data_IF_956472520284
#
_entry.id   IF_956472520284
#
_cell.length_a   1.000
_cell.length_b   1.000
_cell.length_c   1.000
_cell.angle_alpha   90.00
_cell.angle_beta   90.00
_cell.angle_gamma   90.00
#
_symmetry.space_group_name_H-M   'P 1'
#
loop_
_entity.id
_entity.type
_entity.pdbx_description
1 polymer ?
#
# COMPACT_ATOMS: atom_id res chain seq x y z
N UNK A 1 9.76 13.30 -58.48
CA UNK A 1 10.94 13.23 -58.24
C UNK A 1 10.81 13.37 -56.29
N UNK A 2 11.10 12.42 -55.56
CA UNK A 2 10.83 12.53 -54.34
C UNK A 2 12.52 12.52 -53.74
N UNK A 3 12.23 13.57 -53.19
CA UNK A 3 13.41 14.17 -52.34
C UNK A 3 14.11 13.16 -51.51
N UNK A 4 14.37 12.26 -51.52
CA UNK A 4 15.25 11.18 -50.32
C UNK A 4 16.07 11.89 -49.58
N UNK A 5 15.89 12.92 -48.81
CA UNK A 5 16.72 13.19 -47.57
C UNK A 5 17.46 12.43 -46.86
N UNK A 6 18.34 11.60 -47.31
CA UNK A 6 18.78 11.21 -46.14
C UNK A 6 19.38 11.28 -44.97
N UNK A 7 18.56 11.28 -44.04
CA UNK A 7 18.77 11.68 -42.41
C UNK A 7 20.43 10.88 -42.35
N UNK A 8 21.01 12.43 -42.50
CA UNK A 8 22.34 12.14 -41.45
C UNK A 8 22.13 12.56 -40.18
N UNK A 9 21.46 11.73 -39.39
CA UNK A 9 21.69 11.70 -37.33
C UNK A 9 23.03 12.75 -37.29
N UNK A 10 22.97 13.78 -37.00
CA UNK A 10 23.70 14.51 -36.40
C UNK A 10 24.33 13.63 -35.19
N UNK A 11 25.25 13.06 -34.64
CA UNK A 11 25.69 11.74 -33.99
C UNK A 11 25.46 13.05 -32.22
N UNK A 12 26.06 14.26 -32.47
CA UNK A 12 25.75 15.45 -31.32
C UNK A 12 24.53 15.65 -31.33
N UNK A 13 23.41 16.08 -32.43
CA UNK A 13 21.97 15.35 -31.84
C UNK A 13 21.22 14.58 -30.96
N UNK A 14 21.82 13.49 -31.06
CA UNK A 14 21.28 12.58 -29.97
C UNK A 14 21.66 12.52 -28.92
N UNK A 15 22.89 12.90 -28.65
CA UNK A 15 23.63 13.59 -26.99
C UNK A 15 22.49 14.86 -26.95
N UNK A 16 22.33 15.94 -27.82
CA UNK A 16 21.89 16.87 -27.23
C UNK A 16 20.21 16.43 -26.75
N UNK A 17 19.59 15.77 -27.31
CA UNK A 17 18.02 15.05 -27.12
C UNK A 17 18.40 14.80 -25.87
N UNK A 18 19.26 13.36 -25.95
CA UNK A 18 19.07 12.94 -24.15
C UNK A 18 19.67 13.50 -22.99
N UNK A 19 20.28 14.52 -22.70
CA UNK A 19 20.22 15.87 -22.46
C UNK A 19 19.26 16.53 -21.99
N UNK A 20 18.76 17.22 -22.94
CA UNK A 20 17.32 17.61 -22.79
C UNK A 20 16.25 17.03 -22.13
N UNK A 21 15.91 15.98 -22.63
CA UNK A 21 14.92 14.84 -21.46
C UNK A 21 15.57 14.84 -20.09
N UNK A 22 16.71 14.52 -20.22
CA UNK A 22 17.59 14.26 -18.70
C UNK A 22 16.76 15.44 -17.52
N UNK A 23 17.28 17.27 -18.50
CA UNK A 23 16.88 18.39 -17.90
C UNK A 23 16.04 18.54 -17.47
N UNK A 24 14.59 18.58 -18.87
CA UNK A 24 13.22 18.14 -18.38
C UNK A 24 12.59 17.57 -17.10
N UNK A 25 13.45 16.12 -16.76
CA UNK A 25 13.12 15.45 -15.89
C UNK A 25 13.48 15.91 -14.67
N UNK A 26 14.93 16.25 -14.53
CA UNK A 26 15.21 16.95 -13.31
C UNK A 26 14.61 18.09 -13.31
N UNK A 27 14.60 19.04 -13.99
CA UNK A 27 14.61 20.32 -13.84
C UNK A 27 12.59 20.63 -12.96
N UNK A 28 12.12 19.49 -13.21
CA UNK A 28 10.35 19.70 -12.93
C UNK A 28 10.17 18.32 -11.99
N UNK A 29 11.18 17.66 -11.26
CA UNK A 29 11.15 16.80 -10.60
C UNK A 29 10.03 15.47 -10.99
N UNK A 30 10.06 15.21 -11.91
CA UNK A 30 9.81 14.26 -12.59
C UNK A 30 10.30 12.81 -12.36
N UNK A 31 9.74 11.77 -12.33
CA UNK A 31 10.25 10.20 -11.92
C UNK A 31 10.76 10.11 -13.16
N UNK A 32 12.46 9.16 -13.31
CA UNK A 32 12.73 8.93 -14.29
C UNK A 32 12.60 7.56 -14.92
N UNK A 33 11.46 7.01 -14.48
CA UNK A 33 10.53 5.90 -15.21
C UNK A 33 9.79 6.25 -16.58
N UNK A 34 9.53 7.61 -16.04
CA UNK A 34 8.95 8.51 -17.35
C UNK A 34 10.03 8.39 -18.72
N UNK A 35 11.06 8.55 -18.69
CA UNK A 35 11.99 7.58 -19.97
C UNK A 35 11.93 6.65 -20.68
N UNK A 36 10.99 5.84 -19.68
CA UNK A 36 10.74 4.61 -21.03
C UNK A 36 9.66 4.30 -20.86
N UNK A 37 8.67 5.72 -20.64
CA UNK A 37 7.28 5.32 -21.01
C UNK A 37 6.44 5.41 -22.88
N UNK A 38 6.13 4.60 -22.99
CA UNK A 38 5.98 4.51 -24.79
C UNK A 38 4.78 5.90 -24.84
N UNK A 39 4.43 6.74 -24.35
CA UNK A 39 3.44 7.90 -24.18
C UNK A 39 5.30 8.79 -24.53
N UNK A 40 5.87 8.72 -24.15
CA UNK A 40 7.00 9.77 -24.40
C UNK A 40 8.03 8.91 -25.59
N UNK A 41 7.67 7.86 -26.03
CA UNK A 41 8.62 7.34 -27.30
C UNK A 41 7.63 7.51 -28.60
N UNK A 42 5.95 7.81 -27.99
CA UNK A 42 5.33 7.57 -29.16
C UNK A 42 5.31 9.61 -29.08
N UNK A 43 5.37 10.16 -28.53
CA UNK A 43 5.60 11.85 -28.60
C UNK A 43 7.08 12.57 -29.61
N UNK A 44 7.88 11.65 -29.31
CA UNK A 44 9.14 11.87 -29.86
C UNK A 44 9.32 10.79 -31.40
N UNK A 45 8.84 9.95 -32.18
CA UNK A 45 8.05 9.27 -33.45
C UNK A 45 7.33 10.13 -33.90
N UNK A 46 6.34 11.05 -33.20
CA UNK A 46 5.49 12.53 -33.86
C UNK A 46 6.23 13.43 -34.59
N UNK A 47 6.82 13.94 -33.46
CA UNK A 47 7.57 14.97 -33.07
C UNK A 47 8.62 14.47 -34.74
N UNK A 48 9.19 13.77 -35.23
CA UNK A 48 10.11 13.11 -36.34
C UNK A 48 9.56 13.86 -37.66
N UNK A 49 8.00 13.91 -37.64
CA UNK A 49 7.29 14.22 -38.60
C UNK A 49 6.64 15.42 -38.81
N UNK A 50 7.05 16.30 -37.60
CA UNK A 50 6.79 17.79 -37.79
C UNK A 50 7.83 19.00 -38.10
N UNK A 51 7.14 19.77 -38.80
CA UNK A 51 8.21 21.19 -38.87
C UNK A 51 8.69 21.49 -38.14
N UNK A 52 9.37 22.54 -38.52
CA UNK A 52 10.30 23.46 -37.68
C UNK A 52 9.06 24.99 -36.59
N UNK A 53 8.27 24.88 -37.45
CA UNK A 53 7.48 25.74 -36.89
C UNK A 53 6.11 25.27 -36.03
N UNK A 54 6.25 24.05 -35.58
CA UNK A 54 4.93 23.37 -34.83
C UNK A 54 5.45 24.19 -33.38
N UNK A 55 4.26 24.46 -32.72
CA UNK A 55 4.53 24.89 -31.34
C UNK A 55 3.94 24.04 -30.62
N UNK A 56 4.38 23.75 -29.01
CA UNK A 56 3.53 22.82 -28.48
C UNK A 56 2.33 23.64 -27.75
N UNK A 57 1.14 23.00 -27.77
CA UNK A 57 -0.18 23.80 -26.73
C UNK A 57 0.28 23.97 -25.37
N UNK A 58 -0.61 25.47 -25.68
CA UNK A 58 -0.94 26.30 -24.36
C UNK A 58 -1.49 25.28 -22.76
N UNK A 59 -0.97 25.68 -22.12
CA UNK A 59 -1.50 24.65 -20.50
C UNK A 59 -2.19 24.56 -20.49
N UNK A 60 -3.65 25.64 -21.11
CA UNK A 60 -5.27 25.49 -20.82
C UNK A 60 -5.66 25.30 -22.02
N UNK A 61 -4.73 25.14 -22.86
CA UNK A 61 -5.66 23.90 -23.82
C UNK A 61 -5.15 22.41 -23.83
N UNK A 62 -4.11 22.06 -23.31
CA UNK A 62 -3.89 20.75 -22.63
C UNK A 62 -4.96 20.45 -21.32
N UNK A 63 -5.40 21.28 -20.34
CA UNK A 63 -5.91 20.95 -19.09
C UNK A 63 -7.64 21.16 -19.45
N UNK A 64 -7.85 21.40 -20.38
CA UNK A 64 -9.25 21.84 -21.20
C UNK A 64 -9.67 20.51 -22.37
N UNK A 65 -9.95 21.29 -23.40
CA UNK A 65 -10.07 20.68 -24.92
C UNK A 65 -9.14 19.49 -24.81
N UNK A 66 -7.89 19.08 -25.04
CA UNK A 66 -7.19 18.11 -25.27
C UNK A 66 -7.81 16.98 -24.08
N UNK A 67 -7.92 17.08 -22.82
CA UNK A 67 -7.89 16.55 -21.53
C UNK A 67 -9.37 15.88 -22.00
N UNK A 68 -10.36 17.05 -22.23
CA UNK A 68 -11.94 16.15 -22.13
C UNK A 68 -12.06 15.40 -23.98
N UNK A 69 -11.25 15.76 -24.76
CA UNK A 69 -11.08 15.13 -25.66
C UNK A 69 -10.31 13.92 -25.81
N UNK A 70 -9.44 13.42 -24.62
CA UNK A 70 -8.63 12.19 -24.10
C UNK A 70 -9.47 11.60 -23.24
N UNK A 71 -10.12 12.15 -22.72
CA UNK A 71 -11.43 11.48 -21.51
C UNK A 71 -12.32 10.77 -22.11
N UNK A 72 -12.82 11.46 -23.43
CA UNK A 72 -14.11 10.80 -23.58
C UNK A 72 -13.61 9.45 -25.05
N UNK A 73 -11.86 9.65 -25.39
CA UNK A 73 -11.73 8.22 -26.13
C UNK A 73 -11.60 7.60 -25.26
N UNK A 74 -10.83 7.30 -23.83
CA UNK A 74 -10.58 6.70 -23.25
C UNK A 74 -11.81 5.91 -22.39
N UNK A 75 -13.06 6.64 -22.20
CA UNK A 75 -13.88 6.70 -21.21
C UNK A 75 -14.34 5.72 -22.24
N UNK A 76 -14.63 5.83 -23.54
CA UNK A 76 -15.71 5.11 -24.66
C UNK A 76 -14.94 3.85 -25.12
N UNK A 77 -13.65 3.67 -25.43
CA UNK A 77 -12.96 2.40 -25.10
C UNK A 77 -13.08 1.70 -23.91
N UNK A 78 -13.05 1.94 -22.56
CA UNK A 78 -13.25 0.86 -21.48
C UNK A 78 -14.43 0.73 -21.45
N UNK A 79 -15.54 1.83 -21.73
CA UNK A 79 -16.58 1.18 -21.51
C UNK A 79 -17.15 0.28 -23.12
N UNK A 80 -16.46 0.29 -23.75
CA UNK A 80 -16.98 -0.90 -25.11
C UNK A 80 -16.49 -1.98 -24.23
N UNK A 81 -15.29 -2.10 -23.53
CA UNK A 81 -14.10 -3.78 -23.19
C UNK A 81 -15.38 -4.06 -22.55
N UNK A 82 -15.48 -3.03 -20.92
CA UNK A 82 -16.30 -3.85 -20.39
C UNK A 82 -18.15 -4.16 -20.28
N UNK A 83 -18.60 -3.28 -21.26
CA UNK A 83 -20.39 -3.61 -21.97
C UNK A 83 -19.96 -5.30 -22.72
N UNK A 84 -18.84 -5.67 -23.45
CA UNK A 84 -18.17 -6.98 -24.14
C UNK A 84 -18.54 -7.66 -22.92
N UNK A 85 -17.70 -7.70 -21.91
CA UNK A 85 -17.20 -8.60 -21.09
C UNK A 85 -18.74 -8.72 -20.28
N UNK A 86 -19.23 -7.74 -19.30
CA UNK A 86 -20.37 -7.92 -18.90
C UNK A 86 -21.81 -9.08 -19.68
N UNK A 87 -21.44 -8.67 -20.46
CA UNK A 87 -22.93 -9.29 -21.56
C UNK A 87 -22.33 -10.97 -20.88
N UNK A 88 -21.34 -11.50 -20.72
CA UNK A 88 -20.38 -12.99 -20.55
C UNK A 88 -20.74 -13.36 -19.57
N UNK A 89 -19.70 -12.58 -18.31
CA UNK A 89 -19.28 -12.57 -17.68
C UNK A 89 -20.22 -12.29 -16.13
N UNK A 90 -20.80 -11.48 -16.58
CA UNK A 90 -20.93 -10.41 -15.19
C UNK A 90 -19.98 -9.01 -15.25
N UNK A 91 -20.15 -8.32 -14.26
CA UNK A 91 -19.43 -7.58 -13.53
C UNK A 91 -19.28 -7.41 -12.37
N UNK A 92 -18.61 -6.79 -11.15
CA UNK A 92 -17.58 -6.58 -9.84
C UNK A 92 -17.93 -4.91 -10.11
N UNK A 93 -18.74 -4.46 -8.97
CA UNK A 93 -18.55 -3.18 -8.71
C UNK A 93 -18.15 -3.15 -7.51
N UNK A 94 -17.31 -1.46 -7.94
CA UNK A 94 -16.02 -1.47 -6.16
C UNK A 94 -16.08 0.20 -6.07
N UNK A 95 -16.42 0.08 -4.35
CA UNK A 95 -16.03 1.67 -3.94
C UNK A 95 -15.56 1.70 -3.31
N UNK A 96 -15.11 2.88 -3.13
CA UNK A 96 -14.12 3.41 -2.42
C UNK A 96 -14.66 4.83 -1.35
N UNK A 97 -13.85 5.29 -0.64
CA UNK A 97 -14.23 6.22 0.07
C UNK A 97 -12.63 7.13 0.23
N UNK A 98 -12.42 8.28 -0.10
CA UNK A 98 -11.56 9.11 -0.16
C UNK A 98 -12.13 10.67 0.27
N UNK A 99 -10.49 11.83 1.19
CA UNK A 99 -11.01 12.52 0.98
C UNK A 99 -9.46 13.03 0.52
N UNK A 100 -9.33 13.75 -0.32
CA UNK A 100 -8.89 14.43 -0.90
C UNK A 100 -8.57 16.35 -0.99
N UNK A 101 -7.59 17.10 -0.47
CA UNK A 101 -7.47 18.21 -0.28
C UNK A 101 -9.18 19.01 0.39
N UNK A 102 -9.12 17.98 1.74
CA UNK A 102 -10.41 18.37 1.99
C UNK A 102 -11.99 17.87 1.37
N UNK A 103 -11.52 17.34 0.09
CA UNK A 103 -13.10 17.63 -0.57
C UNK A 103 -13.55 16.13 -0.48
N UNK A 104 -14.43 15.66 0.03
CA UNK A 104 -14.26 13.79 0.23
C UNK A 104 -15.80 13.45 -0.62
N UNK A 105 -14.83 12.48 -1.57
CA UNK A 105 -15.42 11.71 -2.70
C UNK A 105 -15.68 10.37 -2.12
N UNK A 106 -16.45 9.91 -3.15
CA UNK A 106 -16.57 8.37 -3.39
C UNK A 106 -16.49 8.06 -4.85
N UNK A 107 -15.34 6.98 -4.92
CA UNK A 107 -14.97 6.69 -6.53
C UNK A 107 -15.82 5.28 -6.33
N UNK A 108 -16.26 5.28 -7.60
CA UNK A 108 -17.30 4.06 -7.84
C UNK A 108 -16.82 3.53 -9.73
N UNK A 109 -16.03 1.80 -9.50
CA UNK A 109 -15.18 1.41 -10.09
C UNK A 109 -16.56 0.74 -10.69
N UNK A 110 -15.69 -0.40 -12.10
CA UNK A 110 -16.35 -1.70 -12.04
C UNK A 110 -15.48 -2.42 -12.72
N UNK A 111 -15.33 -3.69 -12.58
CA UNK A 111 -14.27 -4.66 -13.17
C UNK A 111 -14.84 -5.92 -14.07
N UNK A 112 -14.58 -5.93 -15.13
CA UNK A 112 -14.65 -7.76 -15.68
C UNK A 112 -13.61 -8.69 -15.67
N UNK A 113 -13.56 -9.45 -16.51
CA UNK A 113 -12.39 -10.61 -16.28
C UNK A 113 -11.39 -10.24 -16.52
N UNK A 114 -10.72 -9.81 -17.98
CA UNK A 114 -10.23 -9.18 -18.65
C UNK A 114 -9.81 -7.99 -18.33
N UNK A 115 -10.79 -7.32 -18.25
CA UNK A 115 -10.73 -5.36 -18.16
C UNK A 115 -10.43 -4.68 -16.82
N UNK A 116 -9.45 -4.71 -15.84
CA UNK A 116 -8.92 -4.78 -14.16
C UNK A 116 -9.78 -3.80 -13.95
N UNK A 117 -9.86 -2.80 -14.18
CA UNK A 117 -10.54 -1.31 -13.64
C UNK A 117 -11.38 -0.71 -14.53
N UNK A 118 -12.45 0.31 -14.69
CA UNK A 118 -13.03 1.08 -15.58
C UNK A 118 -13.48 1.89 -14.09
N UNK A 119 -12.93 3.47 -14.63
CA UNK A 119 -13.79 4.43 -13.29
C UNK A 119 -14.79 4.82 -13.75
N UNK A 120 -16.26 4.42 -13.01
CA UNK A 120 -17.59 5.14 -13.55
C UNK A 120 -17.55 6.35 -12.80
N UNK A 121 -17.37 6.62 -11.68
CA UNK A 121 -18.01 7.69 -10.99
C UNK A 121 -17.02 8.44 -10.24
N UNK A 122 -16.94 9.48 -9.56
CA UNK A 122 -16.13 10.10 -8.39
C UNK A 122 -17.39 11.16 -8.06
N UNK A 123 -17.78 10.64 -7.15
CA UNK A 123 -18.92 11.62 -6.64
C UNK A 123 -18.51 12.75 -5.65
N UNK A 124 -18.58 13.82 -5.37
CA UNK A 124 -18.03 14.76 -4.60
C UNK A 124 -19.53 15.07 -3.60
N UNK A 125 -19.46 14.64 -2.68
CA UNK A 125 -20.07 14.80 -1.39
C UNK A 125 -20.32 15.40 -0.50
N UNK A 126 -18.99 16.83 -0.80
CA UNK A 126 -19.50 18.11 -0.56
C UNK A 126 -20.86 18.64 0.09
N UNK A 127 -21.65 18.89 -1.13
CA UNK A 127 -22.89 19.23 -0.76
C UNK A 127 -23.73 18.55 -0.47
N UNK A 128 -23.51 17.48 -0.24
CA UNK A 128 -24.59 16.57 0.66
C UNK A 128 -24.18 16.61 2.40
N UNK A 129 -22.70 16.76 2.66
CA UNK A 129 -22.17 16.87 4.05
C UNK A 129 -22.80 18.15 4.81
N UNK A 130 -22.89 19.17 3.47
CA UNK A 130 -22.83 20.59 4.15
C UNK A 130 -24.44 20.81 4.15
N UNK A 131 -24.99 19.71 4.20
CA UNK A 131 -26.53 19.64 4.37
C UNK A 131 -26.74 19.40 5.46
N UNK A 132 -25.78 18.81 6.55
CA UNK A 132 -25.68 17.77 7.03
C UNK A 132 -26.27 16.28 7.16
N UNK A 133 -25.93 15.92 5.65
CA UNK A 133 -26.24 14.69 5.69
C UNK A 133 -25.14 13.88 5.33
N UNK A 134 -25.19 12.24 5.65
CA UNK A 134 -24.16 11.69 6.05
C UNK A 134 -23.58 10.54 4.73
N UNK A 135 -22.56 10.12 4.92
CA UNK A 135 -22.23 9.12 3.59
C UNK A 135 -22.84 7.65 4.47
N UNK A 136 -23.95 7.09 4.34
CA UNK A 136 -24.72 6.17 4.95
C UNK A 136 -25.25 5.41 3.75
N UNK A 137 -25.74 3.88 4.33
CA UNK A 137 -26.36 3.25 2.97
C UNK A 137 -27.22 3.52 2.37
N UNK A 138 -27.96 4.72 2.35
CA UNK A 138 -29.02 4.98 1.36
C UNK A 138 -28.35 5.82 0.44
N UNK A 139 -27.11 6.77 1.04
CA UNK A 139 -26.66 7.84 0.28
C UNK A 139 -25.62 7.10 -0.77
N UNK A 140 -24.97 6.27 -0.38
CA UNK A 140 -23.92 5.74 -0.92
C UNK A 140 -24.70 4.84 -2.67
N UNK A 141 -25.85 3.93 -1.92
CA UNK A 141 -26.66 3.32 -3.01
C UNK A 141 -27.51 3.95 -3.79
N UNK A 142 -27.46 5.67 -3.59
CA UNK A 142 -28.23 6.48 -4.57
C UNK A 142 -27.13 6.63 -5.29
N UNK A 143 -26.03 6.82 -4.81
CA UNK A 143 -24.42 6.78 -5.92
C UNK A 143 -24.74 5.60 -7.37
N UNK A 144 -24.91 4.73 -6.41
CA UNK A 144 -24.46 3.32 -7.09
C UNK A 144 -25.42 3.01 -8.10
N UNK A 145 -26.73 3.30 -7.67
CA UNK A 145 -27.71 2.96 -8.30
C UNK A 145 -27.90 3.21 -9.93
N UNK A 146 -27.95 4.13 -9.97
CA UNK A 146 -27.88 4.69 -11.36
C UNK A 146 -27.26 4.48 -12.89
N UNK A 147 -25.93 3.99 -11.78
CA UNK A 147 -24.80 3.68 -12.78
C UNK A 147 -25.05 2.10 -12.99
N UNK A 148 -25.56 1.19 -11.62
CA UNK A 148 -26.07 0.13 -12.13
C UNK A 148 -26.77 -0.43 -13.07
N UNK A 149 -28.28 0.83 -13.12
CA UNK A 149 -29.48 0.60 -13.85
C UNK A 149 -28.44 1.19 -15.54
N UNK A 150 -27.77 2.22 -15.76
CA UNK A 150 -27.52 2.57 -16.97
C UNK A 150 -26.17 1.53 -17.63
N UNK A 151 -25.36 1.15 -16.76
CA UNK A 151 -24.55 -0.49 -17.45
C UNK A 151 -25.51 -1.60 -18.52
N UNK A 152 -26.58 -1.76 -17.00
CA UNK A 152 -27.55 -2.40 -17.38
C UNK A 152 -28.56 -2.10 -18.53
N UNK A 153 -28.49 -0.97 -18.73
CA UNK A 153 -29.57 -0.63 -19.62
C UNK A 153 -28.85 -0.68 -21.36
N UNK A 154 -27.56 -0.58 -21.29
CA UNK A 154 -26.50 -0.84 -22.38
C UNK A 154 -26.12 -2.32 -22.93
N UNK A 155 -26.28 -3.07 -22.23
CA UNK A 155 -25.87 -4.52 -21.92
C UNK A 155 -27.29 -5.51 -23.10
N UNK A 156 -27.00 -5.37 -23.79
CA UNK A 156 -28.20 -6.46 -25.13
C UNK A 156 -28.03 -7.86 -24.55
N UNK A 157 -28.82 -8.95 -24.45
CA UNK A 157 -28.88 -10.25 -24.62
C UNK A 157 -28.38 -10.42 -26.33
N UNK A 158 -28.08 -11.80 -26.26
CA UNK A 158 -27.97 -12.88 -27.52
C UNK A 158 -28.93 -12.34 -28.46
N UNK A 159 -30.19 -11.62 -27.88
CA UNK A 159 -31.71 -11.80 -28.58
C UNK A 159 -32.02 -10.12 -29.18
N UNK A 160 -31.23 -9.22 -28.29
CA UNK A 160 -30.94 -7.91 -28.18
C UNK A 160 -32.21 -7.27 -27.02
N UNK A 161 -32.23 -8.12 -26.42
CA UNK A 161 -32.87 -7.62 -25.01
C UNK A 161 -32.18 -7.08 -24.20
N UNK A 162 -32.36 -5.74 -23.13
CA UNK A 162 -31.87 -5.97 -22.10
C UNK A 162 -31.54 -6.56 -21.23
N UNK A 163 -30.07 -6.82 -20.90
CA UNK A 163 -30.52 -7.96 -19.73
C UNK A 163 -29.47 -7.60 -18.09
N UNK A 164 -30.80 -7.45 -17.50
CA UNK A 164 -31.13 -6.47 -15.77
C UNK A 164 -30.02 -7.90 -15.29
N UNK A 165 -29.48 -7.84 -14.23
CA UNK A 165 -28.42 -8.48 -13.26
C UNK A 165 -26.92 -8.74 -13.91
N UNK A 166 -26.60 -7.34 -14.54
CA UNK A 166 -25.11 -7.78 -14.82
C UNK A 166 -24.51 -7.63 -14.18
N UNK A 167 -24.39 -6.53 -12.79
CA UNK A 167 -23.71 -6.81 -11.47
C UNK A 167 -24.21 -7.90 -10.53
N UNK A 168 -23.25 -8.93 -10.41
CA UNK A 168 -23.60 -9.65 -9.27
C UNK A 168 -22.04 -9.47 -8.05
N UNK A 169 -21.73 -8.85 -7.91
CA UNK A 169 -20.41 -8.63 -7.23
C UNK A 169 -20.60 -7.26 -6.95
N UNK A 170 -20.80 -6.68 -5.38
CA UNK A 170 -20.41 -4.91 -5.30
C UNK A 170 -19.19 -5.42 -4.34
N UNK A 171 -18.19 -4.87 -4.13
CA UNK A 171 -17.70 -4.46 -3.23
C UNK A 171 -16.95 -3.08 -2.56
N UNK A 172 -17.20 -3.18 -1.39
CA UNK A 172 -16.80 -1.69 -0.47
C UNK A 172 -16.08 -1.73 0.47
N UNK A 173 -15.55 -0.79 1.54
CA UNK A 173 -14.36 -0.77 2.34
C UNK A 173 -15.66 -1.28 3.61
N UNK A 174 -15.32 -1.67 4.42
CA UNK A 174 -15.98 -3.01 5.37
C UNK A 174 -16.83 -2.13 6.86
N UNK A 175 -17.14 -1.04 6.33
CA UNK A 175 -18.31 -0.05 7.26
C UNK A 175 -19.27 -0.80 7.00
N UNK A 176 -20.13 -0.49 8.24
CA UNK A 176 -21.35 -1.40 8.43
C UNK A 176 -22.08 -0.48 7.12
N UNK A 177 -22.32 1.00 7.28
CA UNK A 177 -23.20 1.48 6.32
C UNK A 177 -23.08 0.63 4.74
N UNK A 178 -21.81 -0.47 4.38
CA UNK A 178 -22.10 -0.90 2.83
C UNK A 178 -22.78 -2.42 3.20
N UNK A 179 -23.03 -3.02 4.68
CA UNK A 179 -23.72 -3.98 4.33
C UNK A 179 -25.18 -3.44 4.61
N UNK A 180 -25.89 -2.74 4.93
CA UNK A 180 -26.99 -2.32 4.65
C UNK A 180 -27.16 -1.27 3.36
N UNK A 181 -26.31 -0.93 2.69
CA UNK A 181 -26.37 -0.38 1.07
C UNK A 181 -26.84 -1.93 -0.12
N UNK A 182 -25.80 -3.11 0.90
CA UNK A 182 -26.00 -4.26 -0.09
C UNK A 182 -27.22 -4.84 0.49
N UNK A 183 -28.04 -4.54 1.32
CA UNK A 183 -29.51 -5.12 1.30
C UNK A 183 -30.30 -4.31 0.46
N UNK A 184 -30.15 -2.65 0.27
CA UNK A 184 -30.41 -1.96 -0.85
C UNK A 184 -30.41 -2.65 -1.84
N UNK A 185 -29.43 -2.70 -2.57
CA UNK A 185 -29.11 -3.44 -3.54
C UNK A 185 -29.83 -4.59 -3.92
N UNK A 186 -29.57 -5.31 -2.90
CA UNK A 186 -30.36 -6.69 -3.00
C UNK A 186 -31.96 -6.56 -3.26
N UNK A 187 -32.80 -5.42 -2.96
CA UNK A 187 -33.76 -5.05 -3.05
C UNK A 187 -33.98 -4.70 -4.35
N UNK A 188 -33.41 -5.00 -5.65
CA UNK A 188 -33.43 -3.86 -6.77
C UNK A 188 -33.36 -5.23 -7.50
N UNK A 189 -32.04 -5.84 -7.10
CA UNK A 189 -31.48 -7.33 -7.72
C UNK A 189 -31.02 -8.54 -6.91
N UNK A 190 -31.62 -9.18 -6.63
CA UNK A 190 -31.50 -10.54 -5.44
C UNK A 190 -29.95 -11.30 -6.03
N UNK A 191 -29.81 -10.89 -6.80
CA UNK A 191 -28.50 -11.81 -7.63
C UNK A 191 -26.95 -11.02 -6.51
N UNK A 192 -27.08 -9.92 -6.58
CA UNK A 192 -26.29 -9.01 -6.36
C UNK A 192 -25.72 -9.75 -5.03
N UNK A 193 -24.32 -9.98 -4.67
CA UNK A 193 -23.94 -10.23 -3.64
C UNK A 193 -22.69 -9.30 -3.23
N UNK A 194 -22.63 -9.05 -1.78
CA UNK A 194 -22.15 -7.67 -1.48
C UNK A 194 -20.57 -8.08 -0.68
N UNK A 195 -19.55 -8.17 -0.82
CA UNK A 195 -18.06 -8.66 0.10
C UNK A 195 -17.78 -7.17 0.44
N UNK A 196 -17.02 -7.84 1.24
CA UNK A 196 -15.76 -6.62 1.81
C UNK A 196 -14.25 -7.36 0.88
N UNK A 197 -13.80 -6.12 0.73
CA UNK A 197 -11.89 -6.52 0.40
C UNK A 197 -11.68 -6.67 1.35
N UNK A 198 -10.79 -8.04 1.01
CA UNK A 198 -9.95 -8.87 1.97
C UNK A 198 -9.00 -7.81 2.08
N UNK A 199 -8.31 -7.00 1.96
CA UNK A 199 -7.31 -6.42 2.66
C UNK A 199 -7.71 -5.50 3.54
N UNK A 200 -9.14 -5.03 3.46
CA UNK A 200 -9.62 -4.00 4.43
C UNK A 200 -9.90 -4.92 5.65
N UNK A 201 -10.66 -6.25 5.59
CA UNK A 201 -10.95 -7.01 6.86
C UNK A 201 -9.45 -7.64 7.67
N UNK A 202 -8.30 -7.97 6.84
CA UNK A 202 -7.43 -8.39 7.33
C UNK A 202 -6.28 -7.47 8.01
N UNK A 203 -6.58 -5.96 7.38
CA UNK A 203 -6.22 -4.71 8.01
C UNK A 203 -6.61 -4.37 9.33
N UNK A 204 -8.07 -4.65 9.40
CA UNK A 204 -8.73 -4.69 10.69
C UNK A 204 -8.46 -5.53 11.58
N UNK A 205 -8.07 -6.70 11.27
CA UNK A 205 -7.68 -8.07 12.11
C UNK A 205 -5.86 -7.62 13.05
N UNK A 206 -5.01 -7.28 11.60
CA UNK A 206 -4.20 -6.11 12.33
C UNK A 206 -4.30 -5.21 13.40
N UNK A 207 -5.36 -4.23 13.32
CA UNK A 207 -5.41 -3.11 13.79
C UNK A 207 -5.83 -3.66 15.29
N UNK A 208 -6.54 -4.60 15.48
CA UNK A 208 -7.07 -5.03 16.96
C UNK A 208 -6.04 -5.86 17.59
N UNK A 209 -5.20 -6.64 16.82
CA UNK A 209 -4.31 -7.45 17.20
C UNK A 209 -3.48 -6.38 18.04
N UNK A 210 -2.87 -5.15 17.62
CA UNK A 210 -1.82 -4.24 18.32
C UNK A 210 -2.83 -3.61 19.37
N UNK A 211 -3.84 -3.30 18.64
CA UNK A 211 -4.80 -2.75 19.72
C UNK A 211 -5.30 -3.34 21.12
N UNK A 212 -5.87 -4.57 21.18
CA UNK A 212 -6.56 -5.43 21.77
C UNK A 212 -5.81 -6.50 22.70
N UNK A 213 -4.48 -6.79 22.17
CA UNK A 213 -3.53 -7.78 22.48
C UNK A 213 -2.62 -7.26 23.11
N UNK A 214 -2.55 -7.26 24.51
CA UNK A 214 -1.75 -6.43 25.54
C UNK A 214 0.01 -6.45 25.46
N UNK A 215 0.02 -7.81 24.50
CA UNK A 215 1.54 -8.12 24.65
C UNK A 215 2.17 -7.55 23.23
N UNK A 216 1.20 -7.42 21.99
CA UNK A 216 1.46 -6.81 21.10
C UNK A 216 1.26 -5.25 21.16
N UNK A 217 0.30 -4.89 21.79
CA UNK A 217 0.28 -3.31 22.13
C UNK A 217 1.78 -2.98 22.77
N UNK A 218 2.00 -3.51 23.88
CA UNK A 218 3.73 -3.59 24.62
C UNK A 218 4.59 -3.49 23.70
N UNK A 219 4.73 -4.34 23.14
CA UNK A 219 5.59 -4.27 22.18
C UNK A 219 5.40 -3.35 21.02
N UNK A 220 4.90 -3.08 20.65
CA UNK A 220 4.43 -1.66 19.53
C UNK A 220 4.97 -0.11 20.01
N UNK A 221 4.59 -0.22 21.77
CA UNK A 221 4.83 1.03 22.01
C UNK A 221 6.23 1.24 22.65
N UNK A 222 6.78 -0.22 22.89
CA UNK A 222 8.72 -0.41 22.58
C UNK A 222 8.74 -0.19 21.53
N UNK A 223 8.91 -0.51 20.24
CA UNK A 223 9.15 -0.25 18.92
C UNK A 223 9.24 0.92 19.07
N UNK A 224 7.80 1.98 19.11
CA UNK A 224 8.08 3.50 18.59
C UNK A 224 8.52 4.39 19.55
N UNK A 225 9.03 3.58 21.05
CA UNK A 225 10.31 4.47 22.00
C UNK A 225 11.59 3.97 21.08
N UNK A 226 11.94 2.84 21.02
CA UNK A 226 13.11 2.52 20.32
C UNK A 226 13.34 3.60 18.80
N UNK A 227 12.15 3.79 17.83
CA UNK A 227 11.77 4.39 16.73
C UNK A 227 12.91 5.92 17.39
N UNK A 228 12.20 6.56 18.32
CA UNK A 228 12.15 7.72 18.47
C UNK A 228 13.50 8.00 19.03
N UNK A 229 14.33 7.46 19.85
CA UNK A 229 15.21 7.40 19.94
C UNK A 229 16.92 7.35 18.93
N UNK A 230 16.50 6.29 17.81
CA UNK A 230 17.52 6.35 17.16
C UNK A 230 17.42 6.25 15.87
N UNK A 231 15.90 6.65 15.26
CA UNK A 231 15.18 7.61 14.17
C UNK A 231 15.37 8.84 13.59
N UNK A 232 15.41 9.69 15.24
CA UNK A 232 15.38 11.32 14.64
C UNK A 232 16.65 11.56 14.58
N UNK A 233 16.49 12.73 13.28
CA UNK A 233 17.58 13.34 12.77
C UNK A 233 18.55 14.30 13.43
N UNK A 234 18.36 14.27 14.46
CA UNK A 234 18.72 15.58 15.39
C UNK A 234 19.26 15.26 16.72
N UNK A 235 19.37 13.67 16.65
CA UNK A 235 20.43 13.27 18.03
C UNK A 235 21.55 12.01 17.88
N UNK A 236 22.38 12.23 18.43
CA UNK A 236 23.15 11.86 18.84
C UNK A 236 23.11 10.36 18.95
N UNK A 237 22.57 9.42 19.20
CA UNK A 237 21.82 8.26 19.51
C UNK A 237 21.67 7.71 17.94
N UNK A 238 21.48 8.57 16.77
CA UNK A 238 20.89 8.28 15.69
C UNK A 238 21.90 8.24 14.45
N UNK A 239 22.86 9.71 14.54
CA UNK A 239 24.08 9.54 14.03
C UNK A 239 24.90 7.77 14.23
N UNK A 240 24.85 7.64 15.45
CA UNK A 240 25.84 6.74 15.87
C UNK A 240 25.27 5.21 14.89
N UNK A 241 23.68 5.23 15.56
CA UNK A 241 23.27 4.14 14.78
C UNK A 241 23.02 4.36 13.43
N UNK A 242 22.68 5.11 12.49
CA UNK A 242 23.37 5.43 10.72
C UNK A 242 24.52 4.65 10.71
N UNK A 243 25.79 5.35 11.64
CA UNK A 243 27.34 4.34 11.55
C UNK A 243 27.09 3.03 11.30
N UNK A 244 26.66 2.14 12.46
CA UNK A 244 25.94 1.35 12.04
C UNK A 244 25.72 0.35 11.58
N UNK A 245 24.42 0.87 11.29
CA UNK A 245 23.66 0.19 10.51
C UNK A 245 23.91 0.13 8.71
N UNK A 246 25.02 1.07 8.12
CA UNK A 246 25.63 0.93 7.15
C UNK A 246 26.99 0.17 7.51
N UNK A 247 27.42 -0.17 8.62
CA UNK A 247 28.30 -1.08 8.51
C UNK A 247 27.90 -2.63 8.55
N UNK A 248 26.85 -2.90 9.29
CA UNK A 248 26.13 -3.79 9.09
C UNK A 248 25.52 -4.70 7.41
N UNK A 249 25.01 -3.09 6.68
CA UNK A 249 24.45 -3.41 5.46
C UNK A 249 25.00 -2.88 4.21
N UNK A 250 26.51 -3.62 4.08
CA UNK A 250 27.25 -3.16 2.97
C UNK A 250 27.66 -2.06 2.44
N UNK A 251 27.20 -1.00 3.33
CA UNK A 251 27.42 0.33 3.49
C UNK A 251 25.91 1.25 3.19
N UNK A 252 24.81 0.30 3.16
CA UNK A 252 23.62 1.47 2.94
C UNK A 252 23.27 1.54 4.41
N UNK A 253 22.20 2.37 4.29
CA UNK A 253 21.77 2.96 5.26
C UNK A 253 20.76 2.33 5.63
N UNK A 254 20.11 1.42 6.26
CA UNK A 254 18.87 1.55 6.77
C UNK A 254 18.24 1.51 7.85
N UNK A 255 16.88 2.58 7.91
CA UNK A 255 16.11 3.12 8.44
C UNK A 255 15.24 2.20 9.32
N UNK A 256 14.62 3.10 10.29
CA UNK A 256 13.30 2.77 10.46
C UNK A 256 12.09 3.12 9.89
N UNK A 257 11.07 2.14 10.21
CA UNK A 257 9.79 2.63 9.43
C UNK A 257 9.40 3.28 10.37
N UNK A 258 8.21 4.67 9.92
CA UNK A 258 7.23 4.73 10.93
C UNK A 258 6.00 4.22 10.39
N UNK A 259 5.10 3.96 10.91
CA UNK A 259 3.85 3.01 10.80
C UNK A 259 2.86 4.44 10.38
N UNK A 260 2.45 4.11 8.79
CA UNK A 260 1.44 5.73 8.59
C UNK A 260 -0.07 4.84 8.89
N UNK A 261 -0.88 5.61 9.56
CA UNK A 261 -2.36 5.64 9.54
C UNK A 261 -3.03 5.03 8.34
N UNK A 262 -2.53 5.54 7.13
CA UNK A 262 -3.13 5.35 5.81
C UNK A 262 -2.35 3.96 5.34
N UNK A 263 -1.54 2.99 5.96
CA UNK A 263 -0.81 1.93 5.06
C UNK A 263 -1.27 0.53 5.79
N UNK A 264 -1.79 -0.26 5.65
CA UNK A 264 -2.03 -1.57 6.13
C UNK A 264 -0.83 -2.39 6.36
N UNK A 265 -1.52 -2.53 7.92
CA UNK A 265 -0.32 -3.35 8.88
C UNK A 265 0.88 -2.70 9.14
N UNK A 266 1.19 -1.29 9.04
CA UNK A 266 2.34 -0.47 9.15
C UNK A 266 3.10 -0.45 10.65
N UNK A 267 2.39 -1.16 11.85
CA UNK A 267 3.04 -1.16 12.79
C UNK A 267 3.45 -2.78 12.90
N UNK A 268 3.07 -3.82 12.05
CA UNK A 268 3.78 -5.17 11.69
C UNK A 268 4.73 -4.97 10.92
N UNK A 269 4.61 -4.40 9.81
CA UNK A 269 6.09 -3.76 9.24
C UNK A 269 7.41 -3.14 10.08
N UNK A 270 6.47 -2.18 10.70
CA UNK A 270 7.77 -1.53 11.74
C UNK A 270 8.61 -2.53 12.69
N UNK A 271 7.68 -3.65 13.12
CA UNK A 271 8.47 -4.90 13.96
C UNK A 271 9.38 -5.23 13.24
N UNK A 272 9.04 -6.34 11.64
CA UNK A 272 10.00 -6.78 10.74
C UNK A 272 11.21 -6.28 10.89
N UNK A 273 10.83 -4.53 10.57
CA UNK A 273 12.11 -4.08 10.52
C UNK A 273 12.98 -3.91 11.71
N UNK A 274 12.39 -3.87 12.77
CA UNK A 274 13.13 -3.56 13.85
C UNK A 274 14.01 -4.84 14.07
N UNK A 275 12.97 -6.27 13.74
CA UNK A 275 13.97 -7.57 13.79
C UNK A 275 14.79 -7.78 12.67
N UNK A 276 14.51 -6.93 11.83
CA UNK A 276 16.12 -6.89 10.35
C UNK A 276 17.18 -5.82 11.21
N UNK A 277 16.67 -4.40 11.86
CA UNK A 277 18.29 -3.84 12.75
C UNK A 277 18.49 -4.69 13.85
N UNK A 278 18.46 -5.77 14.09
CA UNK A 278 18.85 -6.34 15.63
C UNK A 278 20.51 -6.02 15.85
N UNK A 279 21.24 -6.18 14.68
CA UNK A 279 22.45 -6.44 14.40
C UNK A 279 23.41 -4.83 14.96
N UNK A 280 22.53 -4.09 13.83
CA UNK A 280 23.14 -2.67 13.85
C UNK A 280 22.27 -1.85 15.37
N UNK A 281 21.51 -2.57 16.00
CA UNK A 281 21.03 -1.66 17.57
C UNK A 281 22.20 -2.23 18.32
N UNK A 282 22.39 -3.74 18.08
CA UNK A 282 23.34 -4.00 19.31
C UNK A 282 24.44 -3.52 19.17
N UNK A 283 25.30 -3.37 18.11
CA UNK A 283 26.23 -2.68 18.03
C UNK A 283 26.29 -1.47 18.40
N UNK A 284 25.39 -0.49 17.78
CA UNK A 284 25.39 0.97 18.19
C UNK A 284 25.11 0.83 20.39
N UNK A 285 24.31 0.28 20.78
CA UNK A 285 24.00 -0.05 22.36
C UNK A 285 25.58 -0.37 22.94
N UNK A 286 26.14 -0.83 22.13
CA UNK A 286 27.61 -1.36 22.84
C UNK A 286 28.48 -0.78 22.94
N UNK A 287 28.51 0.00 21.53
CA UNK A 287 29.45 1.16 21.66
C UNK A 287 29.79 1.72 23.07
N UNK A 288 31.09 2.29 22.56
CA UNK A 288 31.55 3.33 24.16
C UNK A 288 31.06 4.74 23.95
N UNK A 289 30.88 4.87 22.97
CA UNK A 289 30.33 5.92 22.91
C UNK A 289 28.82 6.48 23.31
N UNK A 290 27.88 5.58 22.99
CA UNK A 290 26.72 5.21 23.05
C UNK A 290 26.31 5.00 24.85
N UNK A 291 28.05 3.76 25.09
CA UNK A 291 27.50 4.12 26.52
C UNK A 291 27.61 5.57 27.52
N UNK A 292 28.67 5.94 26.96
CA UNK A 292 28.86 7.16 28.20
C UNK A 292 27.75 8.14 27.93
N UNK A 293 26.97 8.04 27.10
CA UNK A 293 25.36 8.52 26.99
C UNK A 293 24.45 8.45 28.56
N UNK A 294 24.54 7.41 29.32
CA UNK A 294 24.33 6.69 30.46
C UNK A 294 22.72 7.40 30.79
N UNK A 295 21.93 7.42 29.59
CA UNK A 295 20.33 7.99 30.01
C UNK A 295 19.59 6.56 29.06
N UNK A 296 20.19 6.02 29.15
CA UNK A 296 19.17 4.60 27.67
C UNK A 296 19.19 3.07 28.50
N UNK A 297 19.60 3.22 30.27
CA UNK A 297 20.03 2.05 30.33
C UNK A 297 18.59 1.14 30.19
N UNK A 298 17.35 1.04 30.22
CA UNK A 298 16.22 0.26 30.50
C UNK A 298 16.48 -0.42 28.59
N UNK A 299 16.61 0.78 27.65
CA UNK A 299 16.67 0.45 26.36
C UNK A 299 17.35 -0.69 25.77
N UNK A 300 18.96 -0.23 27.00
CA UNK A 300 20.14 -1.11 26.20
C UNK A 300 19.79 -2.59 26.92
N UNK A 301 19.32 -2.54 28.27
CA UNK A 301 18.91 -3.63 28.92
C UNK A 301 18.01 -4.86 28.12
N UNK A 302 16.71 -3.98 27.52
CA UNK A 302 15.88 -4.72 26.97
C UNK A 302 16.40 -5.60 25.36
N UNK A 303 17.45 -4.24 24.54
CA UNK A 303 17.73 -4.29 23.45
C UNK A 303 19.15 -5.71 23.67
N UNK A 304 19.33 -5.84 24.45
CA UNK A 304 20.67 -6.40 24.91
C UNK A 304 20.16 -8.24 25.24
N UNK A 305 18.97 -8.40 25.82
CA UNK A 305 18.25 -9.49 26.38
C UNK A 305 18.27 -10.40 24.89
N UNK A 306 19.02 -11.47 25.05
CA UNK A 306 18.72 -12.55 23.71
C UNK A 306 17.19 -12.71 23.74
N UNK A 307 16.43 -12.88 24.60
CA UNK A 307 14.59 -13.39 25.09
C UNK A 307 13.75 -12.53 24.55
N UNK A 308 14.24 -11.07 24.34
CA UNK A 308 13.71 -10.22 23.88
C UNK A 308 13.51 -10.74 22.29
N UNK A 309 15.19 -11.16 21.38
CA UNK A 309 14.70 -10.87 20.16
C UNK A 309 14.08 -12.40 19.69
N UNK A 310 14.40 -13.45 20.56
CA UNK A 310 13.43 -14.54 20.30
C UNK A 310 12.28 -14.04 20.07
N UNK A 311 11.52 -13.33 21.13
CA UNK A 311 10.38 -13.20 21.26
C UNK A 311 9.47 -12.51 20.67
N UNK A 312 10.18 -11.14 20.13
CA UNK A 312 9.94 -10.53 18.72
C UNK A 312 9.69 -10.85 17.61
N UNK A 313 10.70 -12.24 17.40
CA UNK A 313 10.49 -13.39 16.38
C UNK A 313 9.35 -13.94 16.26
N UNK A 314 8.99 -14.53 17.59
CA UNK A 314 7.83 -15.65 17.33
C UNK A 314 6.72 -14.68 17.39
N UNK A 315 6.59 -13.55 17.56
CA UNK A 315 5.37 -12.58 17.11
C UNK A 315 4.85 -12.19 15.86
N UNK A 316 6.36 -11.50 15.55
CA UNK A 316 6.41 -11.31 14.03
C UNK A 316 6.21 -12.86 13.07
N UNK A 317 6.62 -14.08 13.65
CA UNK A 317 6.19 -14.81 12.97
C UNK A 317 4.87 -15.36 13.47
N UNK A 318 3.98 -15.13 13.97
CA UNK A 318 2.64 -15.46 14.47
C UNK A 318 1.82 -14.58 12.92
N UNK A 319 2.11 -13.76 12.74
CA UNK A 319 1.45 -12.45 12.06
C UNK A 319 2.05 -13.17 10.47
N UNK A 320 2.85 -13.97 10.10
CA UNK A 320 3.61 -13.90 8.45
C UNK A 320 2.20 -14.62 7.86
N UNK A 321 1.81 -15.55 8.13
CA UNK A 321 0.51 -16.29 7.15
C UNK A 321 -0.40 -15.03 7.12
N UNK A 322 -1.32 -14.54 7.95
CA UNK A 322 -1.86 -13.04 7.70
C UNK A 322 -1.35 -11.70 6.86
N UNK A 323 -0.05 -11.45 7.19
CA UNK A 323 0.57 -10.64 6.28
C UNK A 323 0.66 -10.75 4.59
N UNK A 324 1.03 -12.55 4.37
CA UNK A 324 1.18 -12.94 3.00
C UNK A 324 -0.15 -12.64 2.73
N UNK A 325 -1.76 -12.75 3.52
CA UNK A 325 -2.58 -12.74 2.84
C UNK A 325 -2.89 -10.80 2.68
N UNK A 326 -2.82 -10.37 3.52
CA UNK A 326 -2.88 -8.98 2.53
C UNK A 326 -1.91 -8.58 1.52
N UNK A 327 -0.70 -9.03 1.64
CA UNK A 327 0.06 -8.57 0.48
C UNK A 327 -0.61 -9.50 -0.72
N UNK A 328 -0.91 -10.42 -1.12
CA UNK A 328 -1.82 -11.15 -2.10
C UNK A 328 -2.70 -10.49 -2.07
N UNK A 329 -3.99 -9.83 -1.07
CA UNK A 329 -5.13 -9.10 -1.64
C UNK A 329 -4.90 -8.18 -2.82
N UNK A 330 -3.78 -7.09 -1.70
CA UNK A 330 -3.18 -6.10 -2.62
C UNK A 330 -2.72 -5.85 -4.02
N UNK A 331 -2.47 -6.90 -4.46
CA UNK A 331 -2.01 -7.54 -5.46
C UNK A 331 -2.43 -7.12 -7.13
N UNK A 332 -2.17 -6.52 -7.83
CA UNK A 332 -2.54 -6.01 -9.06
C UNK A 332 -2.77 -7.49 -10.11
N UNK A 333 -1.92 -8.44 -9.39
CA UNK A 333 -2.66 -9.87 -10.63
C UNK A 333 -3.25 -10.97 -9.23
N UNK A 334 -4.15 -11.48 -9.79
CA UNK A 334 -5.10 -12.41 -8.84
C UNK A 334 -3.99 -13.91 -8.52
N UNK A 335 -4.02 -14.02 -7.56
CA UNK A 335 -3.50 -14.82 -6.93
C UNK A 335 -3.69 -16.14 -5.95
N UNK A 336 -5.37 -16.27 -5.99
CA UNK A 336 -6.55 -16.62 -5.44
C UNK A 336 -5.89 -18.44 -5.28
N UNK A 337 -5.09 -18.82 -5.65
CA UNK A 337 -4.40 -20.55 -4.81
C UNK A 337 -3.69 -19.92 -3.39
N UNK A 338 -2.79 -19.09 -3.59
CA UNK A 338 -1.88 -18.47 -2.62
C UNK A 338 -2.78 -18.16 -1.38
N UNK A 339 -3.72 -17.46 -1.94
CA UNK A 339 -4.83 -16.92 -1.09
C UNK A 339 -5.55 -17.85 0.35
N UNK A 340 -5.81 -18.58 -0.81
CA UNK A 340 -6.21 -19.53 0.17
C UNK A 340 -5.45 -20.16 0.72
N UNK A 341 -4.38 -20.97 0.47
CA UNK A 341 -3.33 -21.58 1.33
C UNK A 341 -2.94 -20.60 2.30
N UNK A 342 -2.65 -19.53 2.29
CA UNK A 342 -2.01 -18.86 3.07
C UNK A 342 -3.18 -18.05 4.27
N UNK A 343 -4.37 -18.06 4.02
CA UNK A 343 -5.54 -18.26 5.05
C UNK A 343 -5.94 -19.43 5.48
N UNK A 344 -5.89 -20.75 5.18
CA UNK A 344 -5.68 -22.03 5.71
C UNK A 344 -4.33 -21.87 6.46
N UNK A 345 -3.44 -21.48 6.10
CA UNK A 345 -2.05 -21.28 7.53
C UNK A 345 -2.09 -20.40 8.24
N UNK A 346 -3.03 -19.59 7.87
CA UNK A 346 -3.23 -18.67 9.17
C UNK A 346 -4.25 -19.22 10.30
N UNK A 347 -5.51 -20.06 9.70
CA UNK A 347 -6.16 -20.77 10.58
C UNK A 347 -5.50 -21.61 11.53
N UNK A 348 -4.64 -22.42 11.09
CA UNK A 348 -3.44 -23.48 11.57
C UNK A 348 -2.77 -23.42 12.39
N UNK A 349 -2.09 -22.26 12.02
CA UNK A 349 -0.81 -21.88 12.71
C UNK A 349 -0.78 -20.92 13.83
N UNK A 350 -1.50 -19.62 13.82
CA UNK A 350 -1.90 -18.82 14.46
C UNK A 350 -2.30 -19.25 16.10
N UNK A 351 -2.83 -19.81 16.16
CA UNK A 351 -3.94 -20.04 17.47
C UNK A 351 -2.38 -20.95 18.26
N UNK A 352 -1.59 -21.50 17.39
CA UNK A 352 -0.13 -22.62 17.75
C UNK A 352 0.45 -21.41 18.20
N UNK A 353 0.92 -20.50 17.92
CA UNK A 353 2.30 -19.31 18.04
C UNK A 353 1.22 -18.47 19.01
N UNK A 354 -0.08 -18.14 19.10
CA UNK A 354 -0.38 -17.49 20.18
C UNK A 354 -0.07 -17.82 21.52
N UNK A 355 -0.60 -19.15 21.44
CA UNK A 355 0.15 -20.00 22.70
C UNK A 355 1.14 -19.41 23.10
N UNK A 356 2.01 -19.99 22.47
CA UNK A 356 3.52 -19.59 22.23
C UNK A 356 3.82 -18.31 23.24
N UNK A 357 3.00 -17.83 22.17
CA UNK A 357 3.60 -15.83 23.13
C UNK A 357 2.92 -15.27 24.31
N UNK A 358 2.25 -16.13 24.73
CA UNK A 358 1.44 -16.60 25.99
C UNK A 358 2.30 -16.77 27.39
N UNK A 359 2.66 -18.35 26.92
CA UNK A 359 3.51 -19.08 27.65
C UNK A 359 4.70 -18.35 27.59
N UNK A 360 5.36 -17.50 26.69
CA UNK A 360 6.61 -17.02 26.74
C UNK A 360 6.53 -15.10 27.06
N UNK A 361 4.86 -15.02 28.02
CA UNK A 361 5.01 -13.41 27.67
C UNK A 361 5.57 -13.23 28.81
N UNK A 362 6.44 -12.39 28.93
CA UNK A 362 7.59 -11.75 29.80
C UNK A 362 7.32 -10.64 30.45
N UNK A 363 7.87 -10.68 31.24
CA UNK A 363 7.77 -9.32 32.18
C UNK A 363 8.67 -8.02 31.36
N UNK A 364 9.04 -8.37 30.42
CA UNK A 364 10.56 -7.62 30.10
C UNK A 364 9.75 -6.48 29.43
N UNK A 365 8.33 -6.16 29.29
CA UNK A 365 7.81 -5.30 28.53
C UNK A 365 6.89 -4.39 29.37
N UNK A 366 6.77 -4.85 30.72
CA UNK A 366 6.06 -4.36 31.84
C UNK A 366 5.78 -2.73 31.63
N UNK A 367 4.40 -2.22 32.23
CA UNK A 367 4.20 -0.94 32.28
C UNK A 367 4.90 -0.19 32.59
N UNK A 368 6.09 -0.90 33.71
CA UNK A 368 6.52 0.14 34.52
C UNK A 368 8.08 -0.30 33.73
N UNK A 369 8.45 -0.84 33.12
CA UNK A 369 9.47 -0.87 32.00
C UNK A 369 9.63 0.19 30.88
N UNK A 370 8.16 0.18 30.61
CA UNK A 370 8.17 1.09 29.56
C UNK A 370 7.58 2.79 29.48
N UNK A 371 7.22 2.65 31.05
CA UNK A 371 7.26 4.21 31.08
C UNK A 371 8.37 4.74 31.93
N UNK A 372 9.49 3.62 32.59
CA UNK A 372 10.97 3.92 32.59
C UNK A 372 11.69 4.24 31.14
N UNK A 373 11.03 4.39 30.12
CA UNK A 373 11.92 4.83 28.57
C UNK A 373 11.40 6.40 28.55
N UNK A 374 12.23 7.41 28.93
CA UNK A 374 11.90 8.34 29.20
C UNK A 374 12.66 9.27 27.51
N UNK A 375 11.40 9.49 26.65
CA UNK A 375 11.47 9.84 25.42
C UNK A 375 10.97 11.67 24.86
N UNK A 376 11.09 12.09 26.63
CA UNK A 376 10.30 13.21 26.20
C UNK A 376 11.59 14.31 25.53
N UNK A 377 12.85 14.12 25.97
CA UNK A 377 14.11 14.93 25.13
C UNK A 377 13.49 14.52 23.58
N UNK A 378 13.12 13.94 23.23
CA UNK A 378 12.93 13.60 21.59
C UNK A 378 11.82 13.58 20.76
N UNK A 379 10.74 13.59 21.82
CA UNK A 379 9.58 14.47 21.04
C UNK A 379 8.86 15.91 21.14
N UNK A 380 10.08 16.65 21.68
CA UNK A 380 9.44 17.97 21.31
C UNK A 380 10.62 18.59 20.00
N UNK A 381 10.51 17.72 19.12
CA UNK A 381 11.40 18.33 18.31
C UNK A 381 10.10 17.97 16.90
N UNK A 382 9.66 17.18 17.04
CA UNK A 382 8.46 17.21 15.96
C UNK A 382 7.66 18.34 16.15
N UNK A 383 7.87 19.69 15.97
CA UNK A 383 6.72 20.78 15.09
C UNK A 383 6.53 20.23 13.77
N UNK A 384 5.21 20.92 13.64
CA UNK A 384 4.00 20.16 12.03
C UNK A 384 5.19 20.52 10.70
N UNK A 385 6.23 21.30 10.57
CA UNK A 385 6.61 21.45 9.23
C UNK A 385 7.29 20.81 8.23
N UNK A 386 7.37 19.65 8.65
CA UNK A 386 8.40 18.59 8.44
C UNK A 386 7.86 17.62 7.05
N UNK A 387 6.60 18.29 6.63
CA UNK A 387 5.37 17.04 5.91
C UNK A 387 6.12 17.66 4.10
N UNK A 388 7.54 17.78 4.37
CA UNK A 388 7.44 18.29 2.55
C UNK A 388 8.96 17.52 2.27
N UNK A 389 9.54 16.84 3.52
CA UNK A 389 10.76 16.02 2.92
C UNK A 389 9.75 14.41 1.88
N UNK A 390 9.07 14.25 1.42
CA UNK A 390 8.99 12.98 0.37
C UNK A 390 9.89 12.88 -0.23
N UNK A 391 10.66 12.25 0.51
CA UNK A 391 11.72 11.97 -0.03
C UNK A 391 11.07 9.69 -0.52
N UNK A 392 10.73 10.42 -1.78
CA UNK A 392 10.60 9.10 -2.32
C UNK A 392 11.24 7.58 -2.68
N UNK A 393 12.06 7.87 -1.75
CA UNK A 393 12.82 6.34 -1.60
C UNK A 393 11.70 5.32 -1.69
N UNK A 394 11.62 4.98 -3.12
CA UNK A 394 10.61 3.92 -3.86
C UNK A 394 11.39 2.58 -4.12
N UNK A 395 11.38 2.37 -2.55
CA UNK A 395 11.55 0.83 -2.09
C UNK A 395 10.76 -0.12 -2.42
N UNK A 396 10.52 -0.11 -4.20
CA UNK A 396 9.59 -0.94 -4.69
C UNK A 396 9.83 -2.67 -4.40
N UNK A 397 11.49 -3.02 -3.58
CA UNK A 397 11.74 -3.91 -2.98
C UNK A 397 11.53 -4.40 -1.48
N UNK A 398 10.70 -3.98 -0.78
CA UNK A 398 10.18 -4.01 0.31
C UNK A 398 9.33 -5.45 0.45
N UNK A 399 8.68 -6.43 -0.62
CA UNK A 399 8.30 -7.49 -0.63
C UNK A 399 9.35 -8.62 -0.14
N UNK A 400 10.41 -8.88 -0.87
CA UNK A 400 11.01 -9.70 -0.55
C UNK A 400 11.94 -9.86 1.03
N UNK A 401 12.12 -8.60 1.38
CA UNK A 401 12.73 -8.50 2.59
C UNK A 401 12.07 -9.42 4.04
N UNK A 402 10.84 -9.65 3.70
CA UNK A 402 10.04 -10.20 4.84
C UNK A 402 9.94 -11.69 4.68
N UNK A 403 10.36 -11.94 3.56
CA UNK A 403 10.12 -13.74 3.69
C UNK A 403 11.72 -14.11 3.60
N UNK A 404 13.04 -13.43 3.40
CA UNK A 404 14.23 -14.19 4.09
C UNK A 404 14.55 -13.72 5.20
N UNK A 405 14.10 -12.77 6.11
CA UNK A 405 13.38 -13.27 7.64
C UNK A 405 13.28 -14.35 8.67
N UNK A 406 12.03 -14.51 7.99
CA UNK A 406 11.33 -16.06 8.23
C UNK A 406 11.64 -17.30 8.12
N UNK A 407 12.32 -17.48 6.65
CA UNK A 407 12.50 -18.55 6.02
C UNK A 407 14.52 -19.23 6.33
N UNK A 408 14.79 -18.23 6.60
CA UNK A 408 16.56 -18.85 7.19
C UNK A 408 16.45 -19.70 8.55
N UNK A 409 15.54 -19.75 9.59
CA UNK A 409 15.61 -20.23 10.25
C UNK A 409 14.71 -21.86 10.24
N UNK A 410 14.08 -22.50 9.19
CA UNK A 410 13.11 -23.47 8.73
C UNK A 410 14.18 -24.87 8.88
N UNK A 411 15.76 -24.59 8.96
CA UNK A 411 16.55 -26.01 8.69
C UNK A 411 16.54 -26.60 9.64
N UNK A 412 15.58 -27.47 10.24
CA UNK A 412 16.31 -28.00 11.56
C UNK A 412 15.08 -28.38 12.77
N UNK A 413 13.82 -29.16 12.03
CA UNK A 413 13.11 -29.80 12.93
C UNK A 413 12.24 -31.01 11.74
N UNK A 414 13.41 -31.99 11.75
CA UNK A 414 12.52 -33.63 11.08
C UNK A 414 11.54 -33.74 12.20
N UNK A 415 10.38 -33.32 11.95
CA UNK A 415 10.23 -34.44 12.51
C UNK A 415 9.10 -36.03 11.85
N UNK A 416 10.52 -36.53 12.62
CA UNK A 416 10.35 -38.10 12.43
C UNK A 416 8.87 -38.23 13.21
N UNK A 417 8.00 -38.84 12.45
CA UNK A 417 6.60 -38.97 13.07
C UNK A 417 5.86 -39.39 12.17
N UNK A 418 5.84 -40.89 11.24
CA UNK A 418 5.39 -41.82 10.12
C UNK A 418 5.18 -42.88 11.56
N UNK A 419 4.83 -43.41 12.28
CA UNK A 419 4.23 -44.61 12.43
C UNK A 419 3.22 -44.52 13.24
N UNK A 420 2.06 -44.91 12.60
CA UNK A 420 1.00 -45.67 13.28
C UNK A 420 0.00 -46.13 12.07
N UNK A 421 -0.08 -47.23 12.33
CA UNK A 421 -0.85 -48.57 11.36
C UNK A 421 -2.26 -47.67 11.07
#
# INVERSE_FOLDING_TARGET
>A
EALLCGNSVDPNAAGQMNVAIADFLHSHCLPFSLANDPKLAKILEIARTLGPNYKPPHRDTISGKYLDALHSTYWSEQMKTLLSEARVFGLTLFGDGATIKTVPLVNVLAAGVNNPFALLDIADCTNHLAKGGKKDAQYIAKICMPLIKQIESEVLDVNGKKSPGVIDLVFFDGASNVQNMGEILRAYNRRITVGHGAEHVVSLFFSDVYTKVPEFKRLSNFAKKVRNIFGSVRHSPSAMFKKYSRAHNNGVYIGFIKPSECRMAGEHIALLRLLRLKNALRATITSKEFLDLRVFHTVTSVLNDPTFWKWLFVMCRALYAPMRVLRLADQKNPAMDKLFYYVSQTDRMLPKYLKDVEERSVSLLSEATLNAIDTSTFSAGVRSDDDSDDGSDEDENGGDDAESVVESDDSGESDDDDNVQ
#
